data_IF_439310277282
#
_entry.id   IF_439310277282
#
_cell.length_a   1.000
_cell.length_b   1.000
_cell.length_c   1.000
_cell.angle_alpha   90.00
_cell.angle_beta   90.00
_cell.angle_gamma   90.00
#
_symmetry.space_group_name_H-M   'P 1'
#
loop_
_entity.id
_entity.type
_entity.pdbx_description
1 polymer ?
#
# COMPACT_ATOMS: atom_id res chain seq x y z
N UNK A 1 -15.50 -14.48 8.88
CA UNK A 1 -14.86 -13.40 9.31
C UNK A 1 -16.02 -12.68 9.11
N UNK A 2 -16.07 -11.53 10.46
CA UNK A 2 -16.66 -10.26 10.72
C UNK A 2 -16.21 -9.20 10.37
N UNK A 3 -16.33 -8.72 9.32
CA UNK A 3 -16.01 -6.85 8.74
C UNK A 3 -16.67 -6.14 9.44
N UNK A 4 -15.55 -5.10 10.38
CA UNK A 4 -16.03 -3.89 10.89
C UNK A 4 -17.00 -2.92 10.44
N UNK A 5 -16.60 -2.57 8.81
CA UNK A 5 -17.09 -1.99 7.79
C UNK A 5 -17.42 -2.98 6.57
N UNK A 6 -18.32 -3.27 5.84
CA UNK A 6 -18.50 -3.93 4.81
C UNK A 6 -19.18 -3.44 3.54
N UNK A 7 -18.51 -3.13 2.21
CA UNK A 7 -17.16 -3.57 2.00
C UNK A 7 -16.23 -2.58 2.57
N UNK A 8 -15.04 -3.41 3.27
CA UNK A 8 -13.50 -2.16 3.71
C UNK A 8 -12.57 -2.44 2.10
N UNK A 9 -12.39 -0.93 2.46
CA UNK A 9 -11.75 -0.55 0.80
C UNK A 9 -10.50 0.05 0.98
N UNK A 10 -9.06 -0.80 0.21
CA UNK A 10 -7.72 -0.44 1.00
C UNK A 10 -7.51 0.24 -0.59
N UNK A 11 -6.92 0.73 -0.55
CA UNK A 11 -5.78 1.52 -2.01
C UNK A 11 -4.23 1.32 -1.59
N UNK A 12 -3.73 0.81 -2.76
CA UNK A 12 -2.48 0.26 -2.74
C UNK A 12 -2.20 1.49 -4.02
N UNK A 13 -0.71 2.54 -3.32
CA UNK A 13 -0.64 3.46 -4.33
C UNK A 13 0.89 3.44 -4.35
N UNK A 14 1.74 3.94 -5.72
CA UNK A 14 2.82 4.65 -6.03
C UNK A 14 3.28 4.50 -7.06
N UNK A 15 4.30 4.55 -7.41
CA UNK A 15 4.75 4.55 -9.01
C UNK A 15 5.37 3.57 -9.80
N UNK A 16 4.65 3.30 -11.27
CA UNK A 16 5.08 2.43 -11.71
C UNK A 16 6.61 1.74 -11.84
N UNK A 17 6.76 0.51 -11.51
CA UNK A 17 7.92 -0.24 -11.32
C UNK A 17 8.45 -0.63 -9.56
N UNK A 18 7.43 -0.02 -8.64
CA UNK A 18 7.40 -0.66 -7.68
C UNK A 18 6.69 -1.83 -6.84
N UNK A 19 6.36 -2.11 -7.90
CA UNK A 19 5.43 -3.57 -6.94
C UNK A 19 4.12 -3.35 -6.48
N UNK A 20 3.12 -2.64 -7.13
CA UNK A 20 1.91 -2.15 -6.82
C UNK A 20 1.39 -3.73 -6.66
N UNK A 21 1.14 -3.95 -8.44
CA UNK A 21 0.55 -5.31 -8.60
C UNK A 21 0.25 -6.46 -7.70
N UNK A 22 2.08 -6.47 -7.31
CA UNK A 22 1.94 -7.72 -6.87
C UNK A 22 1.66 -7.37 -5.35
N UNK A 23 1.61 -6.28 -4.70
CA UNK A 23 1.63 -6.25 -3.75
C UNK A 23 0.06 -6.17 -3.18
N UNK A 24 -0.83 -5.46 -4.46
CA UNK A 24 -2.33 -5.96 -4.06
C UNK A 24 -2.80 -7.51 -4.38
N UNK A 25 -2.26 -8.03 -5.50
CA UNK A 25 -2.53 -9.80 -5.54
C UNK A 25 -2.03 -10.33 -4.12
N UNK A 26 -0.84 -10.62 -3.46
CA UNK A 26 -0.46 -11.02 -2.51
C UNK A 26 -1.74 -10.49 -0.97
N UNK A 27 -2.27 -9.71 -1.14
CA UNK A 27 -2.89 -9.02 0.23
C UNK A 27 -4.29 -9.60 -0.24
N UNK A 28 -4.33 -9.75 -1.85
CA UNK A 28 -6.23 -10.38 -2.29
C UNK A 28 -6.30 -11.44 -1.97
N UNK A 29 -4.69 -12.43 -2.27
CA UNK A 29 -4.86 -13.64 -2.02
C UNK A 29 -4.94 -14.17 -0.45
N UNK A 30 -4.44 -13.39 0.25
CA UNK A 30 -4.62 -13.13 2.21
C UNK A 30 -5.94 -13.60 2.35
N UNK A 31 -6.93 -12.87 1.97
CA UNK A 31 -8.40 -12.17 2.25
C UNK A 31 -9.04 -13.23 1.62
N UNK A 32 -8.69 -14.04 0.51
CA UNK A 32 -9.23 -14.99 -0.05
C UNK A 32 -9.13 -16.66 0.59
N UNK A 33 -8.01 -16.48 1.50
CA UNK A 33 -7.77 -17.75 2.69
C UNK A 33 -8.60 -17.23 3.74
N UNK A 34 -9.24 -16.04 3.80
CA UNK A 34 -9.97 -15.85 4.60
C UNK A 34 -11.64 -16.60 4.49
N UNK A 35 -12.09 -16.19 3.20
CA UNK A 35 -13.17 -16.85 2.74
C UNK A 35 -13.81 -15.31 2.60
N UNK A 36 -13.18 -14.39 2.29
CA UNK A 36 -13.86 -13.19 2.01
C UNK A 36 -14.02 -12.88 0.32
N UNK A 37 -14.78 -12.78 0.07
CA UNK A 37 -15.32 -12.16 -1.40
C UNK A 37 -14.08 -10.77 -1.30
N UNK A 38 -13.05 -11.13 -2.57
CA UNK A 38 -12.28 -9.85 -2.68
C UNK A 38 -11.99 -9.60 -4.04
N UNK A 39 -12.29 -8.67 -4.18
CA UNK A 39 -11.79 -7.84 -5.87
C UNK A 39 -11.23 -6.81 -5.95
N UNK A 40 -10.39 -6.74 -6.83
CA UNK A 40 -9.00 -6.18 -7.09
C UNK A 40 -9.36 -5.13 -8.44
N UNK A 41 -8.82 -4.05 -8.62
CA UNK A 41 -9.12 -2.97 -9.76
C UNK A 41 -7.59 -2.45 -9.74
N UNK A 42 -7.16 -2.02 -10.82
CA UNK A 42 -6.18 -1.69 -11.58
C UNK A 42 -6.27 0.01 -11.93
N UNK A 43 -5.58 0.79 -11.57
CA UNK A 43 -5.67 1.68 -12.99
C UNK A 43 -3.98 2.28 -12.99
N UNK A 44 -3.86 2.84 -14.21
CA UNK A 44 -2.11 3.29 -14.61
C UNK A 44 -2.57 4.52 -15.36
N UNK A 45 -1.66 5.13 -14.61
CA UNK A 45 -1.31 6.41 -15.24
C UNK A 45 -1.22 6.31 -17.25
N UNK A 46 -0.99 7.48 -17.65
CA UNK A 46 -0.60 7.42 -19.23
C UNK A 46 1.28 6.75 -19.45
N UNK A 47 1.36 6.75 -18.59
CA UNK A 47 3.40 6.50 -18.58
C UNK A 47 3.29 5.12 -17.72
N UNK A 48 3.79 4.37 -18.73
CA UNK A 48 4.00 2.76 -17.99
C UNK A 48 5.26 2.37 -17.09
N UNK A 49 6.29 4.10 -17.40
CA UNK A 49 7.28 3.93 -16.32
C UNK A 49 7.57 5.21 -15.56
N UNK A 50 7.39 4.91 -14.43
CA UNK A 50 7.49 6.42 -13.85
C UNK A 50 6.49 7.56 -13.70
N UNK A 51 4.75 6.82 -13.90
CA UNK A 51 3.77 7.00 -13.95
C UNK A 51 2.84 6.66 -12.36
N UNK A 52 1.83 7.63 -11.81
CA UNK A 52 0.85 6.86 -10.89
C UNK A 52 0.37 5.46 -11.04
N UNK A 53 0.36 4.24 -10.23
CA UNK A 53 -0.58 3.54 -10.25
C UNK A 53 -0.72 3.34 -9.37
N UNK A 54 -2.34 2.68 -9.34
CA UNK A 54 -3.26 1.89 -7.79
C UNK A 54 -3.75 1.56 -8.11
N UNK A 55 -3.98 0.42 -6.91
CA UNK A 55 -4.84 -0.65 -6.94
C UNK A 55 -5.75 -0.61 -5.78
N UNK A 56 -6.84 -0.89 -6.34
CA UNK A 56 -8.10 -0.84 -5.12
C UNK A 56 -8.50 -2.45 -4.99
N UNK A 57 -8.22 -2.26 -3.75
CA UNK A 57 -8.94 -4.06 -3.04
C UNK A 57 -10.03 -4.11 -1.71
N UNK A 58 -10.79 -4.56 -2.15
CA UNK A 58 -12.20 -4.29 -1.91
C UNK A 58 -12.54 -5.98 -1.53
N UNK A 59 -12.86 -5.89 0.13
CA UNK A 59 -12.88 -6.79 0.76
C UNK A 59 -14.57 -7.33 1.36
N UNK A 60 -15.02 -8.24 1.46
CA UNK A 60 -16.46 -8.02 1.86
C UNK A 60 -16.86 -9.75 2.62
N UNK A 61 -17.67 -9.46 3.19
CA UNK A 61 -18.16 -11.16 3.93
C UNK A 61 -19.33 -11.47 3.14
N UNK A 62 -19.74 -10.64 2.57
CA UNK A 62 -21.37 -10.68 2.00
C UNK A 62 -21.19 -11.23 0.61
N UNK A 63 -20.30 -10.20 -0.21
CA UNK A 63 -21.09 -10.27 -1.73
C UNK A 63 -19.78 -9.95 -2.92
N UNK A 64 -19.32 -10.32 -3.87
CA UNK A 64 -18.46 -9.61 -4.31
C UNK A 64 -19.25 -7.80 -5.18
N UNK A 65 -18.31 -6.97 -4.35
CA UNK A 65 -18.27 -5.45 -5.11
C UNK A 65 -17.25 -4.93 -6.34
N UNK A 66 -17.87 -3.62 -7.21
CA UNK A 66 -17.30 -3.41 -8.07
C UNK A 66 -16.04 -3.11 -8.24
N UNK A 67 -15.08 -3.52 -8.98
CA UNK A 67 -13.73 -3.36 -8.79
C UNK A 67 -13.08 -1.80 -8.07
N UNK A 68 -13.85 -1.07 -8.35
CA UNK A 68 -13.79 0.25 -8.23
C UNK A 68 -13.78 1.22 -6.99
N UNK A 69 -13.44 1.50 -5.99
CA UNK A 69 -13.18 2.59 -4.79
C UNK A 69 -13.78 4.00 -5.42
N UNK A 70 -15.26 3.99 -4.95
CA UNK A 70 -15.74 5.99 -4.94
C UNK A 70 -14.87 6.91 -4.35
N UNK A 71 -14.62 7.85 -4.90
CA UNK A 71 -14.00 8.99 -4.15
C UNK A 71 -14.60 9.56 -2.71
N UNK A 72 -13.82 9.60 -1.74
CA UNK A 72 -14.36 9.33 -0.67
C UNK A 72 -14.18 8.26 0.01
N UNK A 73 -13.60 6.95 -0.38
CA UNK A 73 -14.64 5.94 0.40
C UNK A 73 -13.06 4.78 0.34
N UNK A 74 -12.22 5.40 0.67
CA UNK A 74 -10.87 4.57 1.10
C UNK A 74 -10.68 4.26 2.63
N UNK A 75 -10.99 3.52 2.94
CA UNK A 75 -10.50 2.96 4.32
C UNK A 75 -9.15 3.07 4.58
N UNK A 76 -8.04 2.64 3.84
CA UNK A 76 -6.71 2.61 4.41
C UNK A 76 -6.25 2.87 2.92
N UNK A 77 -5.16 3.37 2.89
CA UNK A 77 -4.36 3.26 1.82
C UNK A 77 -2.83 3.55 2.64
N UNK A 78 -2.07 2.23 1.44
CA UNK A 78 -0.80 2.07 1.77
C UNK A 78 0.01 3.01 0.36
N UNK A 79 0.53 4.02 0.62
CA UNK A 79 1.47 4.53 -0.15
C UNK A 79 2.79 3.88 -0.30
N UNK A 80 3.38 3.42 -1.50
CA UNK A 80 4.60 3.15 -1.79
C UNK A 80 5.72 4.49 -2.00
N UNK A 81 4.77 5.62 -2.43
CA UNK A 81 5.45 6.80 -2.40
C UNK A 81 4.76 7.84 -2.31
N UNK A 82 5.23 9.30 -1.36
CA UNK A 82 4.58 9.62 -0.72
C UNK A 82 3.87 11.06 -1.49
N UNK A 83 3.79 11.19 -2.71
CA UNK A 83 3.06 12.08 -3.50
C UNK A 83 2.01 11.60 -3.97
N UNK A 84 1.89 10.17 -4.04
CA UNK A 84 0.86 9.12 -4.86
C UNK A 84 0.23 8.93 -3.35
N UNK A 85 0.77 8.54 -2.30
CA UNK A 85 -0.70 8.96 -1.22
C UNK A 85 -1.08 9.74 -1.27
N UNK A 86 -0.65 11.27 -1.41
CA UNK A 86 -0.80 12.29 -0.80
C UNK A 86 -2.02 12.82 -2.30
N UNK A 87 -2.22 12.17 -3.44
CA UNK A 87 -3.19 12.47 -4.51
C UNK A 87 -4.46 11.15 -4.30
N UNK A 88 -3.88 10.27 -3.75
CA UNK A 88 -4.34 8.99 -3.16
C UNK A 88 -5.81 9.58 -2.59
N UNK A 89 -5.42 10.34 -1.23
CA UNK A 89 -5.92 10.90 -0.22
C UNK A 89 -6.85 11.84 -0.52
N UNK A 90 -6.15 12.64 -1.56
CA UNK A 90 -6.93 13.82 -2.32
C UNK A 90 -8.16 13.39 -2.70
N UNK A 91 -8.56 12.23 -3.51
CA UNK A 91 -9.71 12.02 -4.33
C UNK A 91 -10.21 10.69 -3.91
N UNK A 92 -9.39 10.03 -2.88
CA UNK A 92 -10.52 8.30 -2.44
C UNK A 92 -10.26 8.62 -0.57
N UNK A 93 -9.11 9.74 -0.66
CA UNK A 93 -9.71 9.54 1.26
C UNK A 93 -10.49 10.30 1.98
N UNK A 94 -10.48 10.21 3.12
CA UNK A 94 -12.10 10.83 4.55
C UNK A 94 -11.32 10.94 5.44
N UNK A 95 -11.78 11.94 6.05
CA UNK A 95 -11.73 11.91 7.69
C UNK A 95 -11.11 10.46 8.79
N UNK A 96 -12.02 9.48 8.35
CA UNK A 96 -11.77 8.63 9.10
C UNK A 96 -10.48 7.29 8.08
N UNK A 97 -10.31 8.00 7.01
CA UNK A 97 -9.07 7.00 6.21
C UNK A 97 -7.40 6.56 7.02
N UNK A 98 -7.21 5.79 7.43
CA UNK A 98 -5.97 5.50 7.66
C UNK A 98 -4.83 5.14 6.61
N UNK A 99 -3.93 5.99 6.73
CA UNK A 99 -2.83 6.08 6.18
C UNK A 99 -1.22 5.40 6.28
N UNK A 100 -0.62 4.22 6.00
CA UNK A 100 0.62 3.54 6.19
C UNK A 100 1.22 3.81 4.74
N UNK A 101 2.67 4.52 5.19
CA UNK A 101 3.34 5.51 3.67
C UNK A 101 4.88 5.13 3.90
N UNK A 102 5.36 5.03 3.10
CA UNK A 102 6.84 5.19 2.69
C UNK A 102 7.24 6.78 2.67
N UNK A 103 8.23 7.30 3.53
CA UNK A 103 8.79 8.76 3.09
C UNK A 103 9.48 8.88 1.84
N UNK A 104 9.91 7.57 1.02
CA UNK A 104 10.73 7.65 0.26
C UNK A 104 10.50 7.88 -1.30
N UNK A 105 10.70 9.18 -1.61
CA UNK A 105 10.51 9.67 -2.95
C UNK A 105 10.98 8.60 -4.27
N UNK A 106 10.42 8.69 -5.25
CA UNK A 106 10.79 8.23 -6.28
C UNK A 106 10.27 9.78 -7.20
N UNK A 107 11.63 10.35 -7.15
CA UNK A 107 11.50 11.79 -8.50
C UNK A 107 11.31 11.06 -10.16
N UNK A 108 10.31 11.88 -10.45
CA UNK A 108 9.53 11.77 -12.07
C UNK A 108 10.83 12.80 -12.46
N UNK A 109 10.68 12.53 -13.84
CA UNK A 109 11.63 12.55 -14.96
C UNK A 109 12.19 14.24 -15.16
N UNK A 110 10.69 15.22 -14.76
CA UNK A 110 10.87 16.15 -15.28
C UNK A 110 11.56 16.67 -13.61
N UNK A 111 11.46 16.22 -12.84
CA UNK A 111 12.68 16.91 -11.29
C UNK A 111 13.80 16.46 -11.83
N UNK A 112 14.08 15.55 -12.18
CA UNK A 112 15.04 14.69 -12.29
C UNK A 112 15.94 15.70 -13.33
N UNK A 113 15.02 16.38 -14.46
CA UNK A 113 15.52 17.53 -15.40
C UNK A 113 15.18 18.71 -15.11
N UNK A 114 15.09 18.85 -13.57
CA UNK A 114 15.17 20.10 -13.22
C UNK A 114 13.93 21.32 -13.21
N UNK A 115 12.95 21.04 -14.30
CA UNK A 115 11.48 21.50 -14.91
C UNK A 115 10.62 21.34 -13.58
N UNK A 116 10.47 20.53 -12.63
CA UNK A 116 9.98 20.59 -11.59
C UNK A 116 10.31 20.63 -10.34
N UNK A 117 9.90 20.59 -8.95
CA UNK A 117 10.78 20.56 -7.71
C UNK A 117 9.77 19.59 -7.22
N UNK A 118 10.28 18.48 -6.55
CA UNK A 118 9.57 17.48 -5.89
C UNK A 118 9.12 18.28 -4.39
N UNK A 119 7.86 18.40 -3.90
CA UNK A 119 7.25 18.82 -2.42
C UNK A 119 8.61 18.50 -1.30
N UNK A 120 8.62 18.48 -0.66
CA UNK A 120 9.63 18.45 0.99
C UNK A 120 8.61 17.05 1.39
N UNK A 121 9.38 16.39 1.86
CA UNK A 121 8.44 15.40 2.80
C UNK A 121 7.98 15.69 3.66
N UNK A 122 8.37 16.40 4.49
CA UNK A 122 7.65 17.02 5.80
C UNK A 122 6.19 17.63 5.96
N UNK A 123 6.21 18.65 4.49
CA UNK A 123 4.99 19.13 4.06
C UNK A 123 4.13 18.10 2.92
N UNK A 124 4.63 17.03 2.55
CA UNK A 124 3.47 15.96 2.20
C UNK A 124 2.84 15.22 3.48
N UNK A 125 3.54 14.66 4.49
CA UNK A 125 3.41 14.07 5.75
C UNK A 125 2.00 15.11 6.34
N UNK A 126 2.56 15.99 6.64
CA UNK A 126 1.84 16.79 7.28
C UNK A 126 0.51 17.21 6.69
N UNK A 127 0.39 17.14 5.27
CA UNK A 127 -0.97 17.74 4.35
C UNK A 127 -1.49 15.79 4.62
N UNK A 128 -1.21 14.90 4.82
CA UNK A 128 -1.32 13.72 5.01
C UNK A 128 -2.21 13.41 5.60
N UNK A 129 -1.47 13.92 7.34
CA UNK A 129 -2.12 13.95 8.75
C UNK A 129 -3.34 15.04 8.99
N UNK A 130 -3.26 15.87 8.03
CA UNK A 130 -4.39 17.02 7.78
C UNK A 130 -5.87 16.31 7.67
N UNK A 131 -5.60 15.09 6.81
CA UNK A 131 -6.53 14.46 5.71
C UNK A 131 -7.35 13.12 6.21
N UNK A 132 -6.08 12.64 7.01
CA UNK A 132 -6.24 10.73 7.95
C UNK A 132 -6.66 11.06 8.82
N UNK A 133 -7.37 10.49 9.20
CA UNK A 133 -7.42 9.70 10.66
C UNK A 133 -6.21 9.50 11.39
N UNK A 134 -4.91 8.92 11.08
CA UNK A 134 -4.18 8.70 11.03
C UNK A 134 -3.24 7.90 10.34
N UNK A 135 -2.00 8.97 10.38
CA UNK A 135 -0.70 8.62 9.63
C UNK A 135 0.66 7.94 9.68
N UNK A 136 1.08 6.24 9.42
CA UNK A 136 2.40 5.87 10.29
C UNK A 136 3.33 5.84 9.32
N UNK A 137 4.14 6.35 9.24
CA UNK A 137 5.32 6.42 8.27
C UNK A 137 6.27 5.51 8.55
N UNK A 138 6.45 4.62 7.48
CA UNK A 138 7.21 3.48 7.78
C UNK A 138 8.37 3.62 6.90
N UNK A 139 9.71 3.83 7.52
CA UNK A 139 10.97 4.01 6.95
C UNK A 139 11.80 3.17 7.42
N UNK A 140 12.78 1.96 7.40
CA UNK A 140 13.45 1.07 7.46
C UNK A 140 14.97 1.32 6.54
N UNK A 141 14.76 2.00 6.57
CA UNK A 141 16.51 2.86 6.09
C UNK A 141 17.58 2.39 7.07
N UNK A 142 17.99 1.94 6.87
CA UNK A 142 19.66 1.29 6.99
C UNK A 142 20.38 1.84 5.96
N UNK A 143 21.23 2.95 5.83
CA UNK A 143 22.40 3.23 5.11
C UNK A 143 21.97 3.71 3.41
N UNK A 144 20.93 4.31 3.55
CA UNK A 144 20.54 5.41 2.27
C UNK A 144 20.13 3.97 0.48
N UNK A 145 20.43 3.08 0.60
CA UNK A 145 20.19 1.89 -0.33
C UNK A 145 18.79 2.38 -0.70
N UNK A 146 18.29 2.04 -2.13
CA UNK A 146 17.06 2.03 -2.67
C UNK A 146 16.60 0.29 -2.08
N UNK A 147 15.55 0.51 -1.46
CA UNK A 147 14.58 -1.15 -0.72
C UNK A 147 14.37 -1.49 -1.87
N UNK A 148 15.21 -2.82 -2.26
CA UNK A 148 14.44 -3.31 -2.92
C UNK A 148 13.46 -4.05 -2.56
N UNK A 149 12.14 -4.64 -2.96
CA UNK A 149 10.79 -4.55 -1.98
C UNK A 149 10.09 -3.88 -0.87
N UNK A 150 10.21 -2.53 -1.37
CA UNK A 150 9.82 -1.46 -0.33
C UNK A 150 7.85 -2.16 -1.06
N UNK A 151 7.38 -2.36 -1.45
CA UNK A 151 5.80 -3.07 -1.30
C UNK A 151 5.86 -4.25 -0.76
N UNK A 152 6.63 -5.58 -0.52
CA UNK A 152 6.57 -6.41 0.28
C UNK A 152 6.94 -5.78 1.80
N UNK A 153 7.94 -4.82 1.85
CA UNK A 153 8.09 -4.40 3.23
C UNK A 153 6.77 -3.76 3.49
N UNK A 154 5.68 -2.73 3.35
CA UNK A 154 4.75 -2.34 2.93
C UNK A 154 3.63 -3.18 3.37
N UNK A 155 3.68 -3.98 2.89
CA UNK A 155 2.76 -5.46 3.17
C UNK A 155 3.21 -5.93 4.46
N UNK A 156 4.12 -6.16 4.77
CA UNK A 156 4.77 -6.42 6.39
C UNK A 156 3.61 -5.38 7.27
N UNK A 157 4.08 -4.02 7.34
CA UNK A 157 3.84 -3.04 7.83
C UNK A 157 2.27 -3.04 8.10
N UNK A 158 1.57 -3.29 6.37
CA UNK A 158 -0.02 -3.45 6.99
C UNK A 158 -0.55 -4.63 7.28
N UNK A 159 0.64 -6.09 7.13
CA UNK A 159 -0.06 -6.99 7.95
C UNK A 159 -0.01 -6.72 9.93
N UNK A 160 0.89 -6.04 9.88
CA UNK A 160 0.86 -5.63 11.44
C UNK A 160 0.39 -4.55 12.05
N UNK A 161 -0.32 -3.90 11.39
CA UNK A 161 -1.63 -2.83 11.59
C UNK A 161 -2.49 -3.34 12.46
N UNK A 162 -2.93 -4.10 12.43
CA UNK A 162 -4.08 -4.22 12.54
C UNK A 162 -5.37 -3.48 11.76
N UNK A 163 -5.10 -3.32 10.66
CA UNK A 163 -6.05 -2.35 10.20
C UNK A 163 -7.03 -3.83 8.72
N UNK A 164 -6.54 -4.43 8.57
CA UNK A 164 -7.01 -5.73 8.14
C UNK A 164 -7.46 -7.00 9.09
N UNK A 165 -8.71 -7.71 8.96
CA UNK A 165 -8.90 -8.62 10.10
C UNK A 165 -8.35 -9.95 9.22
N UNK A 166 -6.80 -9.63 8.81
CA UNK A 166 -6.35 -10.67 8.35
C UNK A 166 -5.54 -11.21 9.35
N UNK A 167 -5.28 -13.33 9.07
CA UNK A 167 -4.30 -13.40 10.21
C UNK A 167 -2.23 -13.06 9.39
N UNK A 168 -1.41 -12.38 10.17
CA UNK A 168 -0.09 -13.06 9.10
C UNK A 168 0.42 -14.17 8.67
N UNK A 169 -0.26 -15.02 8.77
CA UNK A 169 -0.07 -16.44 8.43
C UNK A 169 -0.24 -16.32 6.91
N UNK A 170 -2.09 -16.02 6.44
CA UNK A 170 -2.48 -15.96 5.37
C UNK A 170 -1.80 -14.87 4.16
N UNK A 171 -1.07 -13.70 4.99
CA UNK A 171 -0.18 -13.27 3.87
C UNK A 171 0.82 -13.87 3.83
N UNK A 172 1.51 -14.34 5.01
CA UNK A 172 2.67 -15.69 4.14
C UNK A 172 2.27 -16.66 3.04
N UNK A 173 1.23 -17.45 3.50
CA UNK A 173 0.97 -18.29 2.44
C UNK A 173 0.59 -17.98 1.31
N UNK A 174 -0.25 -16.66 0.90
CA UNK A 174 -0.56 -16.21 -0.70
C UNK A 174 1.62 -15.58 -0.59
N UNK A 175 2.14 -15.16 -0.11
CA UNK A 175 3.62 -15.34 -0.65
C UNK A 175 4.56 -16.07 -1.53
N UNK A 176 4.36 -17.35 -0.31
CA UNK A 176 4.53 -18.48 -0.88
C UNK A 176 4.21 -19.40 -2.43
N UNK A 177 2.65 -18.93 -2.14
CA UNK A 177 1.67 -19.21 -3.60
C UNK A 177 2.26 -18.22 -5.08
N UNK A 178 2.87 -16.41 -4.68
CA UNK A 178 2.82 -15.59 -5.61
C UNK A 178 4.33 -15.73 -6.11
N UNK A 179 5.04 -15.91 -5.45
CA UNK A 179 6.62 -15.43 -5.29
C UNK A 179 7.45 -16.33 -5.78
N UNK A 180 8.31 -16.45 -6.65
CA UNK A 180 9.49 -17.46 -7.22
C UNK A 180 9.71 -18.27 -5.70
N UNK A 181 10.58 -19.45 -5.67
CA UNK A 181 10.76 -19.73 -4.58
C UNK A 181 12.06 -19.37 -4.23
N UNK A 182 13.15 -18.88 -5.44
CA UNK A 182 14.31 -18.60 -5.38
C UNK A 182 14.84 -17.05 -4.37
N UNK A 183 13.01 -16.43 -4.10
CA UNK A 183 12.75 -15.09 -3.84
C UNK A 183 12.36 -14.92 -2.66
N UNK A 184 11.65 -16.21 -1.96
CA UNK A 184 11.10 -16.27 -0.87
C UNK A 184 11.71 -15.81 0.64
N UNK A 185 12.85 -16.03 0.93
CA UNK A 185 13.34 -15.88 1.71
C UNK A 185 13.72 -14.78 2.05
N UNK A 186 14.47 -13.68 0.94
CA UNK A 186 14.44 -12.47 1.36
C UNK A 186 13.38 -11.31 1.06
N UNK A 187 12.23 -11.85 0.72
CA UNK A 187 10.76 -11.31 1.25
C UNK A 187 10.00 -11.87 1.81
N UNK A 188 10.22 -12.87 3.34
CA UNK A 188 10.11 -13.20 4.32
C UNK A 188 10.92 -12.37 5.05
N UNK A 189 12.07 -11.68 4.40
CA UNK A 189 12.89 -10.84 5.90
C UNK A 189 12.50 -9.59 5.61
N UNK A 190 12.11 -8.72 4.43
CA UNK A 190 11.58 -8.02 4.33
C UNK A 190 10.27 -7.41 4.51
N UNK A 191 9.36 -8.62 4.57
CA UNK A 191 8.06 -8.42 4.92
C UNK A 191 8.02 -8.70 6.55
N UNK A 192 8.85 -9.29 7.64
CA UNK A 192 9.25 -9.21 8.71
C UNK A 192 9.60 -8.04 9.48
N UNK A 193 10.80 -6.90 8.49
CA UNK A 193 11.40 -5.85 8.66
C UNK A 193 9.93 -4.73 8.87
N UNK A 194 9.09 -4.90 7.67
CA UNK A 194 7.86 -4.05 7.69
C UNK A 194 7.19 -4.39 9.14
N UNK A 195 6.49 -5.99 9.56
CA UNK A 195 5.94 -5.68 10.69
C UNK A 195 6.89 -5.16 11.90
N UNK A 196 7.88 -5.32 11.80
CA UNK A 196 8.94 -4.62 13.45
C UNK A 196 8.64 -3.09 12.77
N UNK A 197 8.94 -2.91 11.89
CA UNK A 197 8.85 -1.13 11.86
C UNK A 197 7.22 -0.60 12.29
N UNK A 198 6.46 -1.20 11.93
CA UNK A 198 4.83 -1.17 12.64
C UNK A 198 5.45 -1.26 14.52
N UNK A 199 5.49 -2.06 14.66
CA UNK A 199 5.63 -2.54 16.31
C UNK A 199 6.06 -1.16 17.47
N UNK A 200 7.20 -0.74 16.68
CA UNK A 200 8.30 0.14 17.10
C UNK A 200 7.23 1.96 17.40
N UNK A 201 6.61 1.88 16.54
CA UNK A 201 5.92 3.20 16.15
C UNK A 201 4.59 3.19 17.16
#
# INVERSE_FOLDING_TARGET
MTLEKDPLNLIITGVGGQGNVLASHIVASAGIKEELYVTVGETYGASQRGGAVMSHVRFSSQAQCSPLISEGQADIVVGLEPVEALRVMAEFGNPKTRVIVSPRPIYPIWVLSGQAKYPPIEEILGNLEELADRVQVVDVSEDGEALVGTNVLMIGALAASGLLPLPIESFEEAMREILAPKDLEMNFQTFRKGMQAMAGG
#
